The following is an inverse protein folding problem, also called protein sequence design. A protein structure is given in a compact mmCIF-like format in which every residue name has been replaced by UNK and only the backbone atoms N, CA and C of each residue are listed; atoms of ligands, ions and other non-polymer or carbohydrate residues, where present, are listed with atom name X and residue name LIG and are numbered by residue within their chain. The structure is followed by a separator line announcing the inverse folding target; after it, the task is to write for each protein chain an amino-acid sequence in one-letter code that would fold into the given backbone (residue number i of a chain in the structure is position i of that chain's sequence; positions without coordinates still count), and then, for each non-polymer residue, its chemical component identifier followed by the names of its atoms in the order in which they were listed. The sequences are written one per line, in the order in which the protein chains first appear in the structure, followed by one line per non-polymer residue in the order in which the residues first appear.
data_IF_414808011833
#
_entry.id   IF_414808011833
#
_cell.length_a   1.000
_cell.length_b   1.000
_cell.length_c   1.000
_cell.angle_alpha   90.00
_cell.angle_beta   90.00
_cell.angle_gamma   90.00
#
_symmetry.space_group_name_H-M   'P 1'
#
loop_
_entity.id
_entity.type
_entity.pdbx_description
1 polymer ?
#
# COMPACT_ATOMS: atom_id res chain seq x y z
N UNK A 1 -35.95 -6.54 66.26
CA UNK A 1 -34.82 -6.35 65.73
C UNK A 1 -34.89 -7.48 64.62
N UNK A 2 -34.70 -7.15 63.38
CA UNK A 2 -34.36 -8.14 62.25
C UNK A 2 -33.90 -7.23 60.66
N UNK A 3 -32.53 -7.18 60.91
CA UNK A 3 -31.79 -7.15 60.27
C UNK A 3 -31.66 -7.53 58.84
N UNK A 4 -32.18 -7.19 57.86
CA UNK A 4 -31.89 -7.69 56.36
C UNK A 4 -30.90 -7.14 55.56
N UNK A 5 -29.83 -7.65 55.63
CA UNK A 5 -28.48 -7.52 54.86
C UNK A 5 -29.14 -7.72 53.39
N UNK A 6 -29.13 -6.56 52.23
CA UNK A 6 -28.84 -6.96 51.02
C UNK A 6 -27.76 -7.41 50.31
N UNK A 7 -27.93 -9.38 49.55
CA UNK A 7 -27.10 -9.68 49.20
C UNK A 7 -26.60 -8.78 47.79
N UNK A 8 -24.98 -8.50 47.69
CA UNK A 8 -24.94 -7.92 46.80
C UNK A 8 -24.69 -8.96 45.58
N UNK A 9 -25.87 -8.71 44.41
CA UNK A 9 -25.60 -8.89 42.97
C UNK A 9 -24.12 -9.05 42.41
N UNK A 10 -23.10 -10.13 42.70
CA UNK A 10 -22.22 -10.43 41.97
C UNK A 10 -21.99 -10.00 40.47
N UNK A 11 -22.01 -9.03 40.42
CA UNK A 11 -20.89 -7.98 39.08
C UNK A 11 -20.10 -9.04 38.28
N UNK A 12 -20.72 -10.15 37.59
CA UNK A 12 -20.40 -11.35 36.45
C UNK A 12 -20.10 -10.25 35.54
N UNK A 13 -18.85 -9.09 35.43
CA UNK A 13 -18.35 -8.78 34.05
C UNK A 13 -17.40 -9.93 34.11
N UNK A 14 -17.85 -9.79 32.62
CA UNK A 14 -16.50 -11.18 31.82
C UNK A 14 -15.71 -9.84 31.58
N UNK A 15 -14.94 -9.54 32.47
CA UNK A 15 -13.40 -9.51 32.18
C UNK A 15 -12.76 -11.10 31.23
N UNK A 16 -13.13 -10.51 30.34
CA UNK A 16 -12.30 -11.20 28.85
C UNK A 16 -12.01 -10.14 27.86
N UNK A 17 -11.13 -9.13 28.12
CA UNK A 17 -10.33 -8.51 27.22
C UNK A 17 -9.02 -9.71 27.69
N UNK A 18 -9.13 -10.15 27.29
CA UNK A 18 -7.78 -11.49 27.19
C UNK A 18 -6.92 -10.00 25.99
N UNK A 19 -6.40 -9.20 25.91
CA UNK A 19 -5.46 -8.96 25.04
C UNK A 19 -4.34 -9.82 24.64
N UNK A 20 -4.29 -10.44 23.32
CA UNK A 20 -3.65 -11.47 22.74
C UNK A 20 -2.54 -10.43 22.78
N UNK A 21 -1.89 -10.95 22.94
CA UNK A 21 -0.26 -10.19 22.34
C UNK A 21 0.36 -10.94 20.95
N UNK A 22 -0.47 -9.86 20.26
CA UNK A 22 0.24 -10.08 18.48
C UNK A 22 1.38 -9.52 18.30
N UNK A 23 2.41 -10.51 18.04
CA UNK A 23 3.36 -10.68 17.58
C UNK A 23 3.86 -9.11 16.79
N UNK A 24 4.30 -8.70 17.29
CA UNK A 24 4.94 -7.14 16.54
C UNK A 24 4.95 -7.14 15.28
N UNK A 25 5.25 -8.04 14.01
CA UNK A 25 5.30 -7.64 12.56
C UNK A 25 3.84 -8.53 12.55
N UNK A 26 3.16 -9.17 13.02
CA UNK A 26 1.70 -9.41 12.82
C UNK A 26 0.96 -8.37 12.64
N UNK A 27 1.62 -7.02 14.11
CA UNK A 27 0.78 -5.93 14.45
C UNK A 27 1.27 -4.91 13.10
N UNK A 28 2.13 -5.07 12.58
CA UNK A 28 2.69 -4.06 11.61
C UNK A 28 2.07 -4.65 10.24
N UNK A 29 2.03 -5.95 9.99
CA UNK A 29 1.44 -6.47 8.53
C UNK A 29 -0.33 -5.97 8.82
N UNK A 30 -1.02 -5.97 9.85
CA UNK A 30 -2.24 -5.58 9.91
C UNK A 30 -2.78 -4.06 9.92
N UNK A 31 -1.59 -3.08 10.70
CA UNK A 31 -1.77 -1.69 10.82
C UNK A 31 -1.37 -1.22 9.25
N UNK A 32 -0.71 -1.81 8.25
CA UNK A 32 -0.21 -1.52 6.96
C UNK A 32 -1.01 -0.93 6.26
N UNK A 33 -0.60 0.48 5.74
CA UNK A 33 -1.65 1.59 4.58
C UNK A 33 -0.05 1.30 3.35
N UNK A 34 -0.82 1.19 2.00
CA UNK A 34 -0.64 1.86 0.64
C UNK A 34 0.46 3.19 0.92
N UNK A 35 1.55 2.96 0.62
CA UNK A 35 2.17 4.39 0.71
C UNK A 35 1.85 5.05 -0.50
N UNK A 36 1.82 6.10 -0.72
CA UNK A 36 1.88 7.52 -1.64
C UNK A 36 3.08 7.02 -2.41
N UNK A 37 2.51 6.99 -3.90
CA UNK A 37 3.51 6.79 -4.67
C UNK A 37 4.10 8.51 -4.92
N UNK A 38 4.96 9.03 -4.55
CA UNK A 38 5.34 10.40 -4.80
C UNK A 38 5.91 10.47 -6.31
N UNK A 39 6.24 9.17 -7.00
CA UNK A 39 7.15 9.61 -7.85
C UNK A 39 6.04 10.77 -9.32
N UNK A 40 6.83 11.92 -9.16
CA UNK A 40 6.28 13.12 -10.06
C UNK A 40 6.56 13.14 -11.43
N UNK A 41 5.83 13.24 -12.56
CA UNK A 41 6.30 13.34 -13.84
C UNK A 41 5.79 14.83 -14.60
N UNK A 42 6.55 15.91 -14.78
CA UNK A 42 6.68 17.52 -14.82
C UNK A 42 7.41 18.03 -16.09
N UNK A 43 7.56 17.20 -16.67
CA UNK A 43 8.51 17.37 -17.82
C UNK A 43 7.43 17.50 -19.55
N UNK A 44 6.46 18.74 -20.33
CA UNK A 44 6.37 18.83 -21.49
C UNK A 44 7.55 18.06 -22.61
N UNK A 45 7.17 17.15 -23.26
CA UNK A 45 7.87 17.39 -24.91
C UNK A 45 7.77 18.63 -25.41
N UNK A 46 8.73 18.77 -25.94
CA UNK A 46 9.35 20.03 -26.57
C UNK A 46 9.19 20.44 -28.16
N UNK A 47 9.96 18.73 -28.60
CA UNK A 47 10.48 18.47 -30.16
C UNK A 47 9.69 16.72 -30.51
N UNK A 48 8.67 17.15 -31.29
CA UNK A 48 8.09 15.91 -32.15
C UNK A 48 8.78 15.95 -33.14
N UNK A 49 9.42 14.64 -33.10
CA UNK A 49 10.56 14.02 -34.32
C UNK A 49 12.14 14.34 -34.00
N UNK A 50 12.50 15.05 -33.22
CA UNK A 50 14.06 14.84 -32.75
C UNK A 50 14.08 14.40 -31.33
N UNK A 51 15.53 14.17 -30.36
CA UNK A 51 15.68 13.82 -29.29
C UNK A 51 15.44 14.71 -28.45
N UNK A 52 14.21 15.10 -27.26
CA UNK A 52 14.51 15.92 -26.23
C UNK A 52 15.08 15.18 -24.91
N UNK A 53 16.09 16.16 -24.80
CA UNK A 53 17.05 15.41 -23.95
C UNK A 53 16.38 15.33 -22.47
N UNK A 54 16.24 16.79 -22.24
CA UNK A 54 15.12 17.23 -21.02
C UNK A 54 14.12 15.94 -20.39
N UNK A 55 13.23 15.59 -21.54
CA UNK A 55 11.94 14.71 -21.63
C UNK A 55 12.88 13.30 -21.18
N UNK A 56 13.79 12.61 -21.90
CA UNK A 56 14.68 11.36 -21.71
C UNK A 56 15.22 11.51 -19.70
N UNK A 57 15.44 12.60 -19.64
CA UNK A 57 16.35 12.75 -18.35
C UNK A 57 15.23 13.06 -17.31
N UNK A 58 14.15 13.03 -17.49
CA UNK A 58 12.93 13.36 -16.61
C UNK A 58 12.61 12.10 -16.21
N UNK A 59 11.99 11.26 -17.36
CA UNK A 59 11.58 9.96 -17.86
C UNK A 59 12.32 9.05 -16.71
N UNK A 60 13.93 8.92 -17.44
CA UNK A 60 14.68 8.29 -16.90
C UNK A 60 14.55 8.29 -15.13
N UNK A 61 14.67 9.75 -14.15
CA UNK A 61 14.20 9.61 -13.11
C UNK A 61 13.22 9.15 -12.41
N UNK A 62 11.97 9.55 -13.47
CA UNK A 62 10.72 8.99 -13.03
C UNK A 62 10.60 7.63 -13.04
N UNK A 63 11.26 6.75 -13.96
CA UNK A 63 10.95 5.40 -13.72
C UNK A 63 11.86 5.00 -12.41
N UNK A 64 13.02 5.45 -12.50
CA UNK A 64 14.11 4.81 -11.29
C UNK A 64 13.17 5.03 -10.19
N UNK A 65 12.65 6.11 -10.09
CA UNK A 65 12.27 6.34 -8.97
C UNK A 65 10.82 5.09 -8.60
N UNK A 66 10.05 5.26 -9.77
CA UNK A 66 9.03 4.52 -9.73
C UNK A 66 9.14 2.71 -9.59
N UNK A 67 10.28 2.05 -9.93
CA UNK A 67 11.23 1.24 -9.66
C UNK A 67 11.31 0.86 -8.42
N UNK A 68 12.07 2.03 -7.78
CA UNK A 68 11.95 1.81 -6.13
C UNK A 68 10.62 1.65 -5.28
N UNK A 69 9.98 2.62 -5.58
CA UNK A 69 8.60 2.61 -4.93
C UNK A 69 8.09 0.80 -5.06
N UNK A 70 7.51 0.43 -6.58
CA UNK A 70 7.41 -0.80 -6.87
C UNK A 70 8.07 -2.27 -6.04
N UNK A 71 9.66 -1.61 -5.77
CA UNK A 71 10.42 -2.92 -5.16
C UNK A 71 9.90 -2.72 -3.71
N UNK A 72 9.61 -1.58 -2.96
CA UNK A 72 9.67 -1.14 -1.56
C UNK A 72 8.27 -2.27 -1.35
N UNK A 73 6.97 -2.10 -2.77
CA UNK A 73 5.54 -3.37 -2.54
C UNK A 73 5.89 -4.42 -2.62
N UNK A 74 6.92 -5.08 -3.48
CA UNK A 74 7.17 -6.45 -3.49
C UNK A 74 7.78 -6.86 -2.14
N UNK A 75 8.94 -6.04 -1.75
CA UNK A 75 9.53 -6.60 -0.52
C UNK A 75 8.29 -6.48 0.81
N UNK A 76 7.17 -5.60 0.51
CA UNK A 76 6.21 -5.52 1.86
C UNK A 76 5.21 -6.51 2.29
N UNK A 77 4.95 -6.61 0.29
CA UNK A 77 4.17 -8.26 0.12
C UNK A 77 5.00 -9.69 0.78
N UNK A 78 6.27 -9.54 0.43
CA UNK A 78 7.12 -10.84 0.88
C UNK A 78 7.06 -10.65 2.56
N UNK A 79 7.19 -9.80 3.20
CA UNK A 79 7.29 -9.42 4.38
C UNK A 79 5.85 -9.98 5.09
N UNK A 80 4.91 -9.54 4.42
CA UNK A 80 3.51 -10.33 4.95
C UNK A 80 2.87 -11.49 4.88
N UNK A 81 4.07 -12.23 3.46
CA UNK A 81 3.84 -13.54 3.68
C UNK A 81 4.24 -14.32 4.82
N UNK A 82 5.60 -14.02 4.90
CA UNK A 82 6.69 -14.25 6.31
C UNK A 82 5.93 -14.12 7.80
N UNK A 83 4.91 -13.20 7.61
CA UNK A 83 4.26 -13.11 9.33
C UNK A 83 3.40 -14.09 9.46
N UNK A 84 3.14 -14.92 8.62
CA UNK A 84 2.30 -16.41 8.66
C UNK A 84 3.49 -17.33 10.27
N UNK A 85 4.25 -17.51 9.87
CA UNK A 85 5.43 -18.18 10.72
C UNK A 85 4.93 -17.69 12.44
N UNK A 86 4.28 -16.73 12.67
CA UNK A 86 3.59 -16.37 13.70
C UNK A 86 2.81 -16.49 14.44
N UNK A 87 1.86 -17.57 13.42
CA UNK A 87 0.31 -18.28 13.51
C UNK A 87 -0.76 -16.80 13.61
N UNK A 88 -1.50 -16.67 12.73
CA UNK A 88 -2.22 -16.05 12.62
C UNK A 88 -3.82 -16.95 12.88
N UNK A 89 -4.47 -15.75 13.56
CA UNK A 89 -6.13 -16.06 13.37
C UNK A 89 -6.56 -15.64 11.56
N UNK A 90 -7.77 -16.45 11.39
CA UNK A 90 -8.64 -15.97 9.84
C UNK A 90 -8.73 -14.82 10.00
N UNK A 91 -8.99 -13.83 10.75
CA UNK A 91 -9.82 -12.71 10.45
C UNK A 91 -8.00 -11.30 10.18
N UNK A 92 -6.92 -12.11 11.08
CA UNK A 92 -5.62 -11.46 10.81
C UNK A 92 -5.60 -11.89 9.06
N UNK A 93 -5.29 -13.50 8.77
CA UNK A 93 -4.79 -13.84 7.46
C UNK A 93 -5.97 -13.05 6.65
N UNK A 94 -7.42 -12.59 6.70
CA UNK A 94 -7.83 -12.07 5.46
C UNK A 94 -7.68 -10.25 5.42
N UNK A 95 -7.32 -9.84 6.54
CA UNK A 95 -7.06 -8.35 6.42
C UNK A 95 -5.55 -8.65 6.00
N UNK A 96 -4.67 -9.42 5.76
CA UNK A 96 -2.98 -9.22 5.69
C UNK A 96 -3.08 -9.50 4.22
N UNK A 97 -4.17 -11.08 3.33
CA UNK A 97 -4.37 -11.25 2.45
C UNK A 97 -4.83 -9.77 1.24
N UNK A 98 -5.87 -9.54 2.28
CA UNK A 98 -6.30 -7.88 1.52
C UNK A 98 -5.00 -6.48 1.20
N UNK A 99 -3.89 -6.68 1.85
CA UNK A 99 -2.70 -5.86 1.60
C UNK A 99 -2.57 -6.45 0.51
N UNK A 100 -1.99 -8.10 0.55
CA UNK A 100 -1.04 -8.18 -0.20
C UNK A 100 -1.87 -8.34 -1.52
N UNK A 101 -2.97 -8.42 -1.82
CA UNK A 101 -3.96 -8.15 -3.00
C UNK A 101 -3.94 -6.79 -3.51
N UNK A 102 -3.69 -5.97 -2.58
CA UNK A 102 -3.87 -4.32 -3.27
C UNK A 102 -2.46 -3.60 -3.65
N UNK A 103 -1.26 -4.80 -3.00
CA UNK A 103 0.07 -4.66 -3.62
C UNK A 103 -0.46 -5.20 -4.86
N UNK A 104 -0.84 -6.27 -5.09
CA UNK A 104 -0.71 -6.96 -6.19
C UNK A 104 -1.38 -6.39 -7.29
N UNK A 105 -2.52 -5.48 -7.54
CA UNK A 105 -3.36 -4.88 -8.10
C UNK A 105 -2.01 -3.68 -8.45
N UNK A 106 -2.42 -2.62 -7.65
CA UNK A 106 -0.43 -2.10 -8.49
C UNK A 106 0.20 -2.25 -9.27
N UNK A 107 1.11 -3.63 -8.42
CA UNK A 107 2.21 -3.77 -9.73
C UNK A 107 1.66 -4.53 -10.75
N UNK A 108 0.30 -5.12 -10.99
CA UNK A 108 -0.52 -5.48 -12.07
C UNK A 108 -0.08 -4.23 -13.44
N UNK A 109 -0.82 -2.86 -12.83
CA UNK A 109 -1.26 -2.15 -13.55
C UNK A 109 -0.21 -1.54 -13.66
N UNK A 110 1.04 -1.20 -13.20
CA UNK A 110 2.20 -0.73 -13.12
C UNK A 110 3.08 -1.21 -14.64
N UNK A 111 3.02 -2.79 -14.53
CA UNK A 111 3.44 -3.31 -15.82
C UNK A 111 2.49 -3.34 -16.88
N UNK A 112 1.31 -3.30 -17.22
CA UNK A 112 0.76 -2.75 -18.64
C UNK A 112 1.67 -1.58 -19.40
N UNK A 113 1.18 -1.56 -20.63
CA UNK A 113 1.69 -0.61 -21.55
C UNK A 113 0.97 1.08 -21.63
N UNK A 114 -0.03 0.93 -20.60
CA UNK A 114 -1.00 1.91 -20.47
C UNK A 114 -0.42 2.35 -19.09
N UNK A 115 0.12 1.77 -18.20
CA UNK A 115 1.19 2.62 -16.89
C UNK A 115 1.77 4.03 -17.14
N UNK A 116 1.86 4.11 -17.95
CA UNK A 116 2.39 6.02 -18.41
C UNK A 116 1.19 6.50 -17.88
N UNK A 117 1.49 7.27 -16.39
CA UNK A 117 1.17 8.27 -15.78
C UNK A 117 0.09 9.39 -17.06
N UNK A 118 -1.39 9.56 -16.41
CA UNK A 118 -1.64 10.56 -17.26
C UNK A 118 -1.01 11.69 -17.28
N UNK A 119 -0.03 11.75 -16.79
CA UNK A 119 0.90 13.61 -16.74
C UNK A 119 1.92 13.20 -17.81
N UNK A 120 2.51 11.77 -18.21
CA UNK A 120 3.49 11.54 -19.35
C UNK A 120 2.66 10.98 -20.62
N UNK A 121 1.63 10.85 -20.49
CA UNK A 121 0.33 10.55 -21.91
C UNK A 121 -0.07 12.13 -22.07
N UNK A 122 -0.17 12.87 -21.86
CA UNK A 122 -0.78 14.33 -21.83
C UNK A 122 0.56 15.27 -21.85
N UNK A 123 1.86 14.80 -21.66
CA UNK A 123 2.91 14.99 -22.00
C UNK A 123 3.35 14.92 -23.61
N UNK A 124 2.99 13.83 -24.24
CA UNK A 124 2.87 13.22 -25.51
C UNK A 124 2.14 13.36 -26.25
N UNK A 125 0.95 13.85 -25.81
CA UNK A 125 -0.27 14.18 -26.53
C UNK A 125 -0.41 15.73 -27.02
N UNK A 126 0.50 16.30 -26.25
CA UNK A 126 0.30 18.57 -26.52
C UNK A 126 1.02 18.04 -27.62
N UNK A 127 2.15 17.41 -28.16
CA UNK A 127 2.68 17.02 -29.20
C UNK A 127 2.25 17.33 -30.70
N UNK A 128 1.18 16.46 -30.63
CA UNK A 128 0.30 16.33 -32.17
C UNK A 128 -0.72 17.01 -32.27
N UNK A 129 -0.92 17.91 -31.78
CA UNK A 129 -1.90 19.01 -31.96
C UNK A 129 -1.32 20.49 -32.45
N UNK A 130 -0.18 20.76 -32.25
CA UNK A 130 0.98 21.78 -33.09
C UNK A 130 0.96 21.42 -34.33
N UNK A 131 0.63 20.47 -35.40
CA UNK A 131 0.77 20.31 -36.62
C UNK A 131 -0.54 20.98 -37.78
#
# INVERSE_FOLDING_TARGET
MRKLLPLPSLLLLPLCVLGQDVHPEVQAALDWQIPKNECEFKVKRTNVGGTDRNFQKAMKKYTKCNEKYQAGLVAERDNMMGVAHHGLTQEQADIIMGHMGAIAIILKRNDSESAVPESVREANQTSDFNK
#
